data_IF_575647590882
#
_entry.id   IF_575647590882
#
_cell.length_a   1.000
_cell.length_b   1.000
_cell.length_c   1.000
_cell.angle_alpha   90.00
_cell.angle_beta   90.00
_cell.angle_gamma   90.00
#
_symmetry.space_group_name_H-M   'P 1'
#
loop_
_entity.id
_entity.type
_entity.pdbx_description
1 polymer ?
#
# COMPACT_ATOMS: atom_id res chain seq x y z
N UNK A 1 0.40 -9.10 11.68
CA UNK A 1 0.42 -10.05 10.36
C UNK A 1 1.46 -11.59 10.68
N UNK A 2 0.86 -12.95 10.38
CA UNK A 2 1.13 -14.39 11.35
C UNK A 2 2.46 -14.77 10.08
N UNK A 3 3.21 -15.70 11.06
CA UNK A 3 4.15 -16.79 10.49
C UNK A 3 3.51 -17.43 8.76
N UNK A 4 2.29 -17.94 8.66
CA UNK A 4 2.03 -18.10 7.25
C UNK A 4 2.35 -16.86 6.48
N UNK A 5 2.50 -15.79 6.49
CA UNK A 5 2.47 -14.36 5.60
C UNK A 5 4.11 -14.20 5.75
N UNK A 6 4.97 -14.51 6.51
CA UNK A 6 6.28 -14.33 6.57
C UNK A 6 6.73 -15.70 6.05
N UNK A 7 6.29 -16.79 5.85
CA UNK A 7 6.81 -18.00 5.37
C UNK A 7 6.71 -17.77 3.48
N UNK A 8 5.25 -17.33 3.47
CA UNK A 8 5.05 -17.00 1.69
C UNK A 8 6.21 -16.28 1.26
N UNK A 9 6.45 -14.92 2.31
CA UNK A 9 7.12 -13.77 1.53
C UNK A 9 8.81 -14.22 1.35
N UNK A 10 9.15 -15.43 2.13
CA UNK A 10 10.64 -15.87 2.35
C UNK A 10 10.50 -17.04 0.95
N UNK A 11 9.58 -17.58 0.59
CA UNK A 11 9.43 -18.86 -0.69
C UNK A 11 9.24 -17.96 -1.88
N UNK A 12 9.37 -16.93 -1.88
CA UNK A 12 9.33 -16.18 -3.37
C UNK A 12 10.76 -15.89 -3.75
N UNK A 13 10.49 -15.73 -5.34
CA UNK A 13 11.89 -15.92 -6.04
C UNK A 13 12.79 -15.00 -5.79
N UNK A 14 14.21 -14.80 -5.62
CA UNK A 14 14.83 -13.97 -5.40
C UNK A 14 14.80 -12.59 -5.62
N UNK A 15 14.32 -12.29 -6.75
CA UNK A 15 14.31 -11.18 -7.56
C UNK A 15 12.95 -10.29 -7.33
N UNK A 16 11.77 -11.84 -6.50
CA UNK A 16 10.58 -11.15 -6.00
C UNK A 16 10.91 -10.51 -4.49
N UNK A 17 11.44 -11.24 -4.11
CA UNK A 17 11.79 -11.26 -2.38
C UNK A 17 12.73 -9.78 -1.70
N UNK A 18 13.72 -9.50 -2.92
CA UNK A 18 13.98 -8.59 -2.39
C UNK A 18 13.40 -7.20 -2.78
N UNK A 19 12.11 -7.37 -3.27
CA UNK A 19 11.07 -6.07 -3.68
C UNK A 19 9.60 -6.83 -2.61
N UNK A 20 10.00 -7.13 -1.73
CA UNK A 20 8.92 -7.70 -0.52
C UNK A 20 9.01 -6.65 0.60
N UNK A 21 7.88 -6.97 1.55
CA UNK A 21 7.79 -5.92 2.49
C UNK A 21 9.04 -6.59 4.19
N UNK A 22 9.49 -7.90 3.45
CA UNK A 22 10.08 -8.58 4.09
C UNK A 22 11.48 -8.24 5.22
N UNK A 23 12.19 -7.25 4.70
CA UNK A 23 12.94 -5.66 4.94
C UNK A 23 12.39 -5.64 6.30
N UNK A 24 11.04 -5.22 6.11
CA UNK A 24 10.36 -4.30 6.92
C UNK A 24 8.87 -4.67 7.97
N UNK A 25 9.31 -6.37 7.72
CA UNK A 25 8.06 -7.17 8.34
C UNK A 25 7.86 -6.66 10.07
N UNK A 26 8.79 -6.93 10.96
CA UNK A 26 8.61 -6.42 12.11
C UNK A 26 7.42 -5.08 12.46
N UNK A 27 7.24 -4.28 11.47
CA UNK A 27 6.42 -3.13 11.17
C UNK A 27 5.22 -3.40 11.02
N UNK A 28 4.15 -4.96 10.89
CA UNK A 28 3.40 -5.26 10.43
C UNK A 28 3.06 -6.47 11.76
N UNK A 29 3.88 -6.98 13.07
CA UNK A 29 3.55 -7.56 13.73
C UNK A 29 2.40 -7.57 14.42
N UNK A 30 2.38 -6.31 14.73
CA UNK A 30 0.93 -6.07 15.72
C UNK A 30 -0.22 -5.04 14.43
N UNK A 31 -1.24 -5.74 14.98
CA UNK A 31 -2.19 -4.88 14.01
C UNK A 31 -2.20 -3.49 14.51
N UNK A 32 -2.50 -2.29 13.25
CA UNK A 32 -2.50 -0.99 13.68
C UNK A 32 -4.20 -0.93 13.87
N UNK A 33 -4.42 0.19 15.15
CA UNK A 33 -5.55 1.03 15.49
C UNK A 33 -6.66 1.37 14.25
N UNK A 34 -7.19 0.57 13.89
CA UNK A 34 -8.31 1.68 12.86
C UNK A 34 -8.58 3.10 13.28
N UNK A 35 -8.40 3.80 12.27
CA UNK A 35 -8.83 5.11 12.59
C UNK A 35 -9.78 5.60 11.38
N UNK A 36 -10.68 6.24 11.93
CA UNK A 36 -11.95 6.91 11.26
C UNK A 36 -11.37 8.24 10.57
N UNK A 37 -11.12 8.31 9.86
CA UNK A 37 -10.49 9.61 8.88
C UNK A 37 -9.17 9.27 8.83
N UNK A 38 -8.33 10.69 9.29
CA UNK A 38 -7.01 11.16 9.43
C UNK A 38 -7.00 11.13 10.72
N UNK A 39 -6.02 11.19 11.06
CA UNK A 39 -5.03 11.28 12.79
C UNK A 39 -4.52 12.61 12.58
N UNK A 40 -4.41 13.35 11.45
CA UNK A 40 -3.72 14.55 10.93
C UNK A 40 -4.89 15.62 10.40
N UNK A 41 -4.64 16.81 10.60
CA UNK A 41 -5.67 17.66 10.55
C UNK A 41 -5.45 17.94 8.90
N UNK A 42 -6.61 18.16 8.07
CA UNK A 42 -7.08 18.31 6.81
C UNK A 42 -7.28 19.15 6.28
N UNK A 43 -7.85 20.65 7.28
CA UNK A 43 -9.58 21.14 6.78
C UNK A 43 -9.10 22.06 5.99
N UNK A 44 -7.78 22.86 6.11
CA UNK A 44 -7.39 24.16 5.08
C UNK A 44 -7.31 23.07 3.71
N UNK A 45 -6.42 21.85 3.45
CA UNK A 45 -6.46 21.32 2.21
C UNK A 45 -7.79 20.72 1.60
N UNK A 46 -8.73 20.46 2.50
CA UNK A 46 -9.85 20.33 1.91
C UNK A 46 -10.64 21.22 1.44
N UNK A 47 -10.34 22.13 2.86
CA UNK A 47 -11.20 24.39 1.92
C UNK A 47 -10.55 24.20 0.45
N UNK A 48 -9.35 24.53 0.02
CA UNK A 48 -8.51 24.67 -0.84
C UNK A 48 -8.84 23.81 -2.00
N UNK A 49 -8.92 22.34 -1.92
CA UNK A 49 -9.36 21.73 -3.23
C UNK A 49 -10.93 21.79 -3.70
N UNK A 50 -11.71 22.00 -2.17
CA UNK A 50 -13.00 22.21 -2.83
C UNK A 50 -13.69 23.52 -3.46
N UNK A 51 -12.32 24.51 -2.65
CA UNK A 51 -12.75 25.89 -3.58
C UNK A 51 -12.27 26.09 -4.93
N UNK A 52 -11.57 25.09 -5.76
CA UNK A 52 -11.03 25.18 -6.45
C UNK A 52 -12.15 23.62 -7.45
N UNK A 53 -13.55 23.75 -7.24
CA UNK A 53 -14.39 22.57 -7.76
C UNK A 53 -14.21 21.41 -7.73
N UNK A 54 -13.16 21.05 -6.70
CA UNK A 54 -12.85 19.66 -6.78
C UNK A 54 -13.05 18.97 -5.48
N UNK A 55 -12.96 17.23 -5.01
CA UNK A 55 -13.08 16.66 -4.12
C UNK A 55 -11.70 16.02 -3.47
N UNK A 56 -11.34 15.69 -2.62
CA UNK A 56 -10.10 14.82 -2.43
C UNK A 56 -10.77 13.02 -2.65
N UNK A 57 -10.30 12.50 -3.46
CA UNK A 57 -10.50 11.34 -3.89
C UNK A 57 -10.90 10.12 -2.96
N UNK A 58 -11.67 9.20 -2.97
CA UNK A 58 -11.25 8.19 -1.94
C UNK A 58 -10.03 7.03 -2.53
N UNK A 59 -9.76 6.28 -2.15
CA UNK A 59 -8.87 4.64 -2.43
C UNK A 59 -10.16 4.11 -3.31
N UNK A 60 -10.01 3.80 -4.25
CA UNK A 60 -10.51 3.05 -5.47
C UNK A 60 -10.39 1.40 -5.66
N UNK A 61 -10.94 0.79 -6.51
CA UNK A 61 -10.60 -0.43 -6.57
C UNK A 61 -9.51 -0.59 -7.57
N UNK A 62 -9.59 0.73 -8.46
CA UNK A 62 -9.45 0.57 -9.96
C UNK A 62 -7.43 0.92 -9.91
N UNK A 63 -7.26 1.71 -8.19
CA UNK A 63 -6.17 2.25 -7.99
C UNK A 63 -5.79 1.14 -7.39
N UNK A 64 -6.01 0.32 -6.54
CA UNK A 64 -5.29 -1.44 -6.21
C UNK A 64 -5.50 -2.16 -7.38
N UNK A 65 -5.96 -2.27 -8.41
CA UNK A 65 -5.97 -3.18 -9.81
C UNK A 65 -4.87 -2.64 -10.56
N UNK A 66 -4.51 -0.94 -10.53
CA UNK A 66 -3.75 -0.53 -10.95
C UNK A 66 -1.99 -1.16 -10.67
N UNK A 67 -2.04 -1.07 -9.48
CA UNK A 67 -0.83 -1.30 -8.51
C UNK A 67 -0.18 -2.93 -9.07
N UNK A 68 -1.38 -3.97 -8.87
CA UNK A 68 -1.41 -4.85 -9.44
C UNK A 68 -0.50 -5.03 -10.68
N UNK A 69 -1.32 -4.62 -11.91
CA UNK A 69 -0.80 -4.90 -13.37
C UNK A 69 0.70 -4.23 -13.46
N UNK A 70 1.06 -3.30 -12.71
CA UNK A 70 2.07 -2.36 -13.00
C UNK A 70 3.07 -3.48 -11.92
N UNK A 71 2.84 -4.25 -10.57
CA UNK A 71 3.75 -4.89 -10.12
C UNK A 71 4.06 -6.21 -11.07
N UNK A 72 3.29 -6.94 -11.88
CA UNK A 72 3.46 -7.60 -12.65
C UNK A 72 4.35 -7.28 -13.22
N UNK A 73 4.24 -5.89 -14.45
CA UNK A 73 4.99 -6.05 -15.39
C UNK A 73 6.45 -5.38 -14.96
N UNK A 74 6.45 -4.66 -13.53
CA UNK A 74 8.13 -4.71 -12.81
C UNK A 74 8.56 -6.01 -12.68
N UNK A 75 7.93 -7.73 -11.80
CA UNK A 75 8.44 -8.32 -12.23
C UNK A 75 8.65 -9.15 -13.27
N UNK A 76 8.35 -9.19 -14.43
CA UNK A 76 8.32 -10.06 -15.78
C UNK A 76 9.64 -9.06 -16.68
N UNK A 77 9.95 -8.03 -16.14
CA UNK A 77 11.03 -7.89 -16.82
C UNK A 77 12.24 -8.17 -15.98
N UNK A 78 12.22 -8.05 -15.22
CA UNK A 78 13.41 -8.92 -14.60
C UNK A 78 13.62 -10.36 -14.59
N UNK A 79 13.29 -10.70 -15.60
CA UNK A 79 13.48 -12.61 -15.98
C UNK A 79 14.09 -12.17 -17.44
#
# INVERSE_FOLDING_TARGET
MGVRFETALRALPENQRGHSVLAVLDVYREPMAAVAGSPVPGERFRGVVHAAGRAIPHLSRELIDKYLADLERVLTRAT
#
